data_IF_041280224992
#
_entry.id   IF_041280224992
#
_cell.length_a   1.000
_cell.length_b   1.000
_cell.length_c   1.000
_cell.angle_alpha   90.00
_cell.angle_beta   90.00
_cell.angle_gamma   90.00
#
_symmetry.space_group_name_H-M   'P 1'
#
loop_
_entity.id
_entity.type
_entity.pdbx_description
1 polymer ?
#
# COMPACT_ATOMS: atom_id res chain seq x y z
N UNK A 1 -10.75 -1.18 -1.62
CA UNK A 1 -11.22 -0.98 -2.48
C UNK A 1 -12.84 -0.32 -2.44
N UNK A 2 -13.24 1.23 -3.09
CA UNK A 2 -13.96 2.12 -2.83
C UNK A 2 -14.67 2.20 -4.07
N UNK A 3 -15.92 2.44 -3.77
CA UNK A 3 -16.68 2.58 -4.91
C UNK A 3 -17.16 4.10 -5.22
N UNK A 4 -16.81 4.74 -6.01
CA UNK A 4 -17.38 6.18 -5.77
C UNK A 4 -18.55 5.85 -6.69
N UNK A 5 -19.60 5.65 -6.22
CA UNK A 5 -20.65 5.43 -7.25
C UNK A 5 -21.56 6.74 -7.38
N UNK A 6 -20.64 7.60 -8.00
CA UNK A 6 -21.80 8.48 -8.46
C UNK A 6 -21.89 9.93 -8.35
N UNK A 7 -21.18 9.67 -6.60
CA UNK A 7 -21.62 10.51 -5.79
C UNK A 7 -20.80 11.77 -6.24
N UNK A 8 -20.00 11.90 -7.26
CA UNK A 8 -19.81 13.14 -8.00
C UNK A 8 -20.63 13.45 -9.10
N UNK A 9 -21.99 14.46 -9.05
CA UNK A 9 -22.82 14.52 -8.87
C UNK A 9 -22.46 15.43 -10.70
N UNK A 10 -20.93 16.18 -10.92
CA UNK A 10 -20.41 16.23 -12.07
C UNK A 10 -20.46 15.59 -12.73
N UNK A 11 -19.96 14.05 -12.89
CA UNK A 11 -19.28 13.06 -13.51
C UNK A 11 -20.36 13.05 -14.52
N UNK A 12 -20.54 12.86 -14.97
CA UNK A 12 -20.80 12.23 -15.79
C UNK A 12 -20.61 11.38 -16.17
N UNK A 13 -21.32 10.40 -15.45
CA UNK A 13 -21.60 9.21 -15.53
C UNK A 13 -22.07 8.45 -16.72
N UNK A 14 -21.64 8.45 -17.33
CA UNK A 14 -22.14 8.17 -18.29
C UNK A 14 -22.43 6.78 -18.28
N UNK A 15 -23.55 6.53 -18.95
CA UNK A 15 -24.30 5.39 -18.37
C UNK A 15 -23.76 4.48 -17.85
N UNK A 16 -23.81 4.94 -16.73
CA UNK A 16 -23.86 3.82 -15.50
C UNK A 16 -22.53 3.49 -15.30
N UNK A 17 -21.79 4.21 -15.46
CA UNK A 17 -20.02 3.47 -15.05
C UNK A 17 -19.82 4.05 -13.98
N UNK A 18 -19.20 3.28 -12.89
CA UNK A 18 -18.85 3.52 -11.45
C UNK A 18 -17.31 3.81 -12.00
N UNK A 19 -16.76 4.52 -11.25
CA UNK A 19 -15.20 4.65 -10.75
C UNK A 19 -15.24 3.66 -9.57
N UNK A 20 -14.18 2.43 -9.55
CA UNK A 20 -13.75 1.67 -8.54
C UNK A 20 -12.83 1.65 -8.42
N UNK A 21 -12.48 2.52 -6.90
CA UNK A 21 -11.27 2.57 -6.82
C UNK A 21 -10.30 1.64 -5.67
N UNK A 22 -9.40 1.29 -6.08
CA UNK A 22 -8.36 0.10 -5.16
C UNK A 22 -7.70 1.26 -4.09
N UNK A 23 -8.41 1.68 -3.13
CA UNK A 23 -7.70 2.41 -2.01
C UNK A 23 -6.26 1.88 -1.43
N UNK A 24 -5.47 2.35 -1.84
CA UNK A 24 -3.82 1.56 -1.73
C UNK A 24 -3.48 0.12 -1.82
N UNK A 25 -4.31 -0.62 -3.29
CA UNK A 25 -4.19 -1.14 -3.99
C UNK A 25 -5.37 -1.51 -2.74
N UNK A 26 -6.02 -2.31 -2.71
CA UNK A 26 -7.24 -3.56 -1.98
C UNK A 26 -6.81 -3.55 -0.11
N UNK A 27 -6.44 -2.18 0.39
CA UNK A 27 -5.59 -2.62 1.92
C UNK A 27 -6.75 -3.61 2.85
N UNK A 28 -7.96 -3.35 2.82
CA UNK A 28 -8.87 -3.79 3.23
C UNK A 28 -9.04 -5.57 3.27
N UNK A 29 -7.95 -6.25 2.23
CA UNK A 29 -8.53 -7.27 2.11
C UNK A 29 -6.95 -7.88 1.73
N UNK A 30 -5.69 -6.79 1.31
CA UNK A 30 -4.73 -7.26 1.25
C UNK A 30 -3.43 -6.15 1.95
N UNK A 31 -2.44 -6.24 2.01
CA UNK A 31 -1.81 -5.34 2.66
C UNK A 31 -1.21 -4.14 1.68
N UNK A 32 -1.70 -3.00 2.31
CA UNK A 32 -1.66 -2.03 1.50
C UNK A 32 -0.38 -2.05 0.63
N UNK A 33 -0.70 -0.88 -0.30
CA UNK A 33 0.42 -0.42 -1.35
C UNK A 33 1.52 -1.15 -1.60
N UNK A 34 0.96 -2.63 -2.05
CA UNK A 34 1.86 -3.94 -2.24
C UNK A 34 1.66 -4.28 -3.66
N UNK A 35 1.90 -5.04 -4.17
CA UNK A 35 2.01 -5.97 -5.42
C UNK A 35 0.89 -6.83 -5.47
N UNK A 36 0.70 -7.35 -4.13
CA UNK A 36 -0.41 -8.27 -4.19
C UNK A 36 -1.95 -7.70 -4.08
N UNK A 37 -1.88 -6.33 -3.30
CA UNK A 37 -2.75 -5.60 -3.57
C UNK A 37 -2.96 -4.98 -4.53
N UNK A 38 -2.48 -4.50 -5.50
CA UNK A 38 -2.81 -3.91 -6.48
C UNK A 38 -3.21 -5.32 -7.81
N UNK A 39 -2.81 -6.31 -7.91
CA UNK A 39 -3.03 -7.34 -8.32
C UNK A 39 -4.62 -8.06 -8.14
N UNK A 40 -4.80 -7.74 -6.75
CA UNK A 40 -6.01 -8.50 -6.42
C UNK A 40 -7.27 -7.40 -6.65
N UNK A 41 -6.85 -5.92 -6.69
CA UNK A 41 -7.51 -5.26 -6.81
C UNK A 41 -8.43 -5.13 -8.28
N UNK A 42 -7.27 -5.88 -9.20
CA UNK A 42 -7.43 -5.56 -10.50
C UNK A 42 -8.80 -6.97 -11.03
N UNK A 43 -8.48 -7.85 -10.25
CA UNK A 43 -9.05 -9.20 -10.59
C UNK A 43 -10.34 -8.75 -9.88
N UNK A 44 -10.53 -8.07 -9.29
CA UNK A 44 -11.81 -7.38 -7.89
C UNK A 44 -12.43 -6.27 -9.58
N UNK A 45 -12.02 -5.91 -10.37
CA UNK A 45 -12.53 -5.25 -11.32
C UNK A 45 -12.57 -4.09 -11.22
N UNK A 46 -11.58 -3.79 -10.36
CA UNK A 46 -11.75 -2.12 -10.12
C UNK A 46 -10.93 -1.14 -10.88
N UNK A 47 -11.77 0.00 -11.52
CA UNK A 47 -11.07 0.72 -12.78
C UNK A 47 -9.92 1.89 -12.22
N UNK A 48 -9.81 2.35 -10.97
CA UNK A 48 -8.91 3.06 -10.53
C UNK A 48 -7.65 2.41 -9.72
N UNK A 49 -7.06 2.62 -9.50
CA UNK A 49 -5.86 1.86 -8.09
C UNK A 49 -5.38 3.34 -7.86
N UNK A 50 -5.84 3.51 -6.31
CA UNK A 50 -5.15 4.76 -5.91
C UNK A 50 -3.68 3.93 -4.98
N UNK A 51 -2.59 4.11 -5.06
CA UNK A 51 -1.24 4.54 -4.75
C UNK A 51 -0.55 5.51 -4.25
N UNK A 52 0.50 5.73 -3.07
CA UNK A 52 1.22 6.35 -2.33
C UNK A 52 2.35 6.12 -2.83
N UNK A 53 3.08 7.55 -3.18
CA UNK A 53 4.60 6.41 -3.20
C UNK A 53 5.76 7.75 -2.55
N UNK A 54 6.87 7.65 -2.10
CA UNK A 54 7.64 8.06 -1.83
C UNK A 54 8.99 8.12 -2.61
N UNK A 55 10.15 8.59 -2.05
CA UNK A 55 11.58 8.51 -2.25
C UNK A 55 12.32 8.16 -1.60
N UNK A 56 13.37 6.94 -1.99
CA UNK A 56 14.79 6.45 -1.00
C UNK A 56 15.23 7.91 -0.56
N UNK A 57 16.45 7.30 -0.16
CA UNK A 57 18.04 7.95 0.00
C UNK A 57 18.59 8.04 -1.30
N UNK A 58 18.68 6.77 -1.87
CA UNK A 58 19.23 6.18 -3.48
C UNK A 58 18.40 6.87 -4.58
N UNK A 59 17.11 7.63 -4.19
CA UNK A 59 16.72 8.03 -5.33
C UNK A 59 15.45 7.26 -5.89
N UNK A 60 15.20 6.25 -5.58
CA UNK A 60 14.14 5.01 -5.83
C UNK A 60 12.62 5.50 -5.72
N UNK A 61 11.97 5.60 -6.24
CA UNK A 61 10.77 5.30 -6.07
C UNK A 61 9.76 4.41 -5.68
N UNK A 62 9.06 4.35 -4.47
CA UNK A 62 8.33 3.00 -3.66
C UNK A 62 7.00 3.59 -3.70
N UNK A 63 6.49 2.58 -3.08
CA UNK A 63 4.92 2.45 -2.78
C UNK A 63 5.16 2.64 -1.02
N UNK A 64 4.11 3.95 -0.54
CA UNK A 64 4.52 4.09 0.73
C UNK A 64 3.14 5.17 0.90
N UNK A 65 2.21 4.92 1.96
CA UNK A 65 1.72 6.26 2.29
C UNK A 65 2.30 7.16 2.89
N UNK A 66 3.36 6.48 3.59
CA UNK A 66 3.98 7.86 4.57
C UNK A 66 5.34 7.66 4.44
N UNK A 67 6.14 8.81 4.70
CA UNK A 67 7.23 8.67 4.29
C UNK A 67 8.44 7.66 5.35
N UNK A 68 7.44 7.37 6.47
CA UNK A 68 8.45 6.17 7.34
C UNK A 68 7.90 4.65 7.44
N UNK A 69 8.42 4.03 7.92
CA UNK A 69 7.77 2.67 8.15
C UNK A 69 6.37 2.64 9.17
N UNK A 70 5.28 2.49 9.05
CA UNK A 70 4.21 2.84 9.68
C UNK A 70 4.25 1.70 10.90
N UNK A 71 3.98 2.30 12.13
CA UNK A 71 3.32 0.85 13.40
C UNK A 71 2.36 0.01 12.82
N UNK A 72 1.59 0.34 12.39
CA UNK A 72 0.11 -0.39 11.69
C UNK A 72 0.57 -1.78 11.16
N UNK A 73 1.62 -1.54 10.02
CA UNK A 73 1.76 -2.59 8.98
C UNK A 73 3.31 -2.98 9.12
N UNK A 74 4.20 -2.77 9.75
CA UNK A 74 5.54 -2.90 9.85
C UNK A 74 5.85 -3.99 11.19
N UNK A 75 6.67 -5.05 10.38
CA UNK A 75 7.40 -6.04 10.94
C UNK A 75 8.97 -5.46 10.89
N UNK A 76 9.60 -5.44 11.96
CA UNK A 76 10.91 -5.53 12.14
C UNK A 76 11.88 -6.41 11.43
N UNK A 77 13.09 -5.71 11.07
CA UNK A 77 14.10 -6.90 10.17
C UNK A 77 14.64 -8.42 11.93
N UNK A 78 14.12 -7.87 12.63
CA UNK A 78 14.23 -8.97 13.76
C UNK A 78 13.16 -9.95 13.59
N UNK A 79 12.05 -9.81 13.42
CA UNK A 79 10.73 -10.29 13.42
C UNK A 79 9.98 -10.01 14.21
N UNK A 80 10.22 -8.60 15.09
CA UNK A 80 9.20 -8.16 15.99
C UNK A 80 8.43 -7.51 15.20
N UNK A 81 7.25 -7.02 16.03
CA UNK A 81 5.94 -5.86 15.32
C UNK A 81 6.69 -4.19 15.50
N UNK A 82 6.76 -3.69 14.76
CA UNK A 82 6.89 -2.37 15.07
C UNK A 82 6.10 -1.92 16.25
N UNK A 83 6.55 -0.96 17.01
CA UNK A 83 5.25 -0.67 18.18
C UNK A 83 5.16 0.87 17.86
N UNK A 84 4.16 1.32 18.53
CA UNK A 84 3.55 2.64 18.51
C UNK A 84 4.86 3.88 18.38
N UNK A 85 5.48 3.35 19.64
CA UNK A 85 7.00 4.30 20.09
C UNK A 85 7.76 4.61 18.69
N UNK A 86 7.96 3.28 17.83
CA UNK A 86 9.02 3.63 16.90
C UNK A 86 8.70 4.43 15.75
N UNK A 87 6.97 4.63 15.60
CA UNK A 87 6.65 5.29 14.87
C UNK A 87 7.50 7.04 13.81
N UNK A 88 7.78 6.73 13.01
CA UNK A 88 8.52 7.62 12.45
C UNK A 88 9.99 7.44 12.57
N UNK A 89 10.39 6.42 12.83
CA UNK A 89 11.78 6.12 13.42
C UNK A 89 12.16 5.80 12.08
N UNK A 90 11.80 5.14 11.48
CA UNK A 90 12.51 4.80 10.21
C UNK A 90 12.53 5.30 8.67
N UNK A 91 12.72 6.08 8.55
CA UNK A 91 12.09 7.54 7.39
C UNK A 91 13.19 6.91 6.27
N UNK A 92 11.88 6.72 5.49
CA UNK A 92 12.31 5.91 3.93
C UNK A 92 13.14 7.15 3.17
N UNK A 93 13.50 8.09 3.63
CA UNK A 93 14.29 9.28 2.38
C UNK A 93 15.73 9.71 2.90
N UNK A 94 15.92 8.10 4.34
CA UNK A 94 17.03 7.92 5.02
C UNK A 94 17.50 6.72 4.34
N UNK A 95 17.35 5.91 3.70
CA UNK A 95 17.07 4.88 3.73
C UNK A 95 17.61 4.52 2.54
N UNK A 96 18.10 3.01 1.80
CA UNK A 96 18.34 3.24 0.22
C UNK A 96 17.37 2.22 0.43
N UNK A 97 16.74 1.75 -1.31
CA UNK A 97 15.83 1.04 -1.18
C UNK A 97 16.32 -0.63 -0.96
N UNK A 98 17.58 -0.97 -1.04
CA UNK A 98 17.73 -1.95 -0.21
C UNK A 98 17.72 -2.25 1.17
N UNK A 99 17.66 -1.02 2.00
CA UNK A 99 17.50 -1.24 3.37
C UNK A 99 16.25 -1.17 4.01
N UNK A 100 15.27 -0.87 2.76
CA UNK A 100 13.85 -0.55 3.01
C UNK A 100 13.36 -1.99 3.19
N UNK A 101 14.10 -2.89 2.16
CA UNK A 101 13.42 -4.35 2.24
C UNK A 101 13.93 -5.29 3.18
N UNK A 102 14.37 -4.93 3.96
CA UNK A 102 14.60 -5.72 5.07
C UNK A 102 13.13 -5.54 6.52
N UNK A 103 11.93 -4.90 5.92
CA UNK A 103 11.01 -4.40 6.87
C UNK A 103 10.15 -5.11 5.96
N UNK A 104 9.40 -5.72 6.56
CA UNK A 104 7.53 -6.92 6.25
C UNK A 104 6.57 -6.03 6.01
N UNK A 105 5.76 -5.40 5.37
CA UNK A 105 4.44 -4.84 5.24
C UNK A 105 3.59 -5.70 5.09
N UNK A 106 3.23 -6.76 5.76
CA UNK A 106 2.34 -8.30 4.99
C UNK A 106 1.77 -8.82 6.35
N UNK A 107 2.64 -8.84 6.89
CA UNK A 107 2.69 -9.68 8.11
C UNK A 107 2.06 -9.38 9.42
N UNK A 108 2.33 -8.41 9.64
CA UNK A 108 1.59 -7.59 10.68
C UNK A 108 -0.13 -7.46 10.89
N UNK A 109 -0.57 -7.81 11.70
CA UNK A 109 -2.04 -7.96 11.57
C UNK A 109 -2.59 -6.37 11.63
N UNK A 110 -3.40 -6.30 11.22
CA UNK A 110 -3.57 -4.80 10.69
C UNK A 110 -5.14 -4.61 11.43
N UNK A 111 -5.10 -3.17 12.52
CA UNK A 111 -6.22 -3.54 13.64
C UNK A 111 -7.43 -2.98 13.20
N UNK A 112 -7.20 -2.17 11.94
CA UNK A 112 -8.50 -1.60 11.02
C UNK A 112 -9.32 -2.56 10.24
N UNK A 113 -8.04 -3.69 9.42
CA UNK A 113 -8.57 -4.40 8.95
C UNK A 113 -8.35 -5.73 8.97
N UNK A 114 -8.66 -6.21 10.36
CA UNK A 114 -9.14 -8.02 10.65
C UNK A 114 -9.18 -9.04 9.62
N UNK A 115 -9.29 -8.38 8.40
CA UNK A 115 -10.14 -9.81 7.36
C UNK A 115 -8.77 -9.79 6.26
N UNK A 116 -7.64 -8.75 6.24
CA UNK A 116 -6.62 -8.73 5.70
C UNK A 116 -6.21 -9.63 5.43
N UNK A 117 -5.28 -10.09 3.99
CA UNK A 117 -5.06 -11.90 4.13
C UNK A 117 -3.45 -11.35 4.45
N UNK A 118 -3.51 -12.06 5.24
CA UNK A 118 -0.78 -11.79 5.63
C UNK A 118 -0.88 -12.40 4.85
N UNK A 119 0.86 -11.69 4.24
CA UNK A 119 2.04 -12.39 3.78
C UNK A 119 3.05 -11.28 3.80
N UNK A 120 4.36 -12.07 3.76
CA UNK A 120 5.87 -11.32 3.48
C UNK A 120 5.66 -10.62 2.52
N UNK A 121 6.06 -9.31 2.78
CA UNK A 121 6.19 -8.84 0.87
C UNK A 121 6.42 -7.43 1.65
N UNK A 122 7.53 -6.62 0.96
CA UNK A 122 7.99 -5.36 1.04
C UNK A 122 7.53 -4.36 0.61
N UNK A 123 7.97 -2.89 0.51
CA UNK A 123 7.42 -1.97 -0.27
C UNK A 123 7.85 -2.20 -1.86
N UNK A 124 6.81 -2.32 -2.72
CA UNK A 124 7.92 -2.09 -4.55
C UNK A 124 8.08 -1.03 -4.71
N UNK A 125 8.94 -1.04 -5.51
CA UNK A 125 9.23 0.03 -6.81
C UNK A 125 8.02 0.09 -7.10
N UNK A 126 7.96 1.22 -7.66
CA UNK A 126 6.74 2.19 -8.38
C UNK A 126 6.63 1.18 -9.87
N UNK A 127 8.25 1.12 -10.45
CA UNK A 127 8.64 0.48 -11.77
C UNK A 127 7.86 -0.55 -11.42
N UNK A 128 8.19 -1.63 -10.38
CA UNK A 128 7.81 -2.90 -10.58
C UNK A 128 6.07 -3.40 -10.16
N UNK A 129 5.55 -2.13 -10.10
CA UNK A 129 3.85 -2.44 -9.95
C UNK A 129 3.55 -2.31 -11.47
N UNK A 130 4.24 -1.47 -11.80
CA UNK A 130 3.55 -1.08 -13.20
C UNK A 130 3.81 -2.22 -14.23
N UNK A 131 5.26 -2.55 -14.08
CA UNK A 131 5.60 -4.17 -14.72
C UNK A 131 4.68 -5.21 -14.51
N UNK A 132 3.23 -5.35 -13.39
CA UNK A 132 3.87 -6.55 -13.04
C UNK A 132 2.11 -6.88 -13.99
#
# INVERSE_FOLDING_TARGET
MQEESGIDTNTKYVQGEFDKQGHRGCRGLMPENTIPAMVHALDLGVTTLEMDVVITKDKKVILSHEQWFGQEITTLPDGSYMGPRQERTYNINWMTYEQTKAFDVGMKPHPRFPQQQKMKVTKPLLSEVIDS
#
